data_IF_946770359369
#
_entry.id   IF_946770359369
#
_cell.length_a   1.000
_cell.length_b   1.000
_cell.length_c   1.000
_cell.angle_alpha   90.00
_cell.angle_beta   90.00
_cell.angle_gamma   90.00
#
_symmetry.space_group_name_H-M   'P 1'
#
loop_
_entity.id
_entity.type
_entity.pdbx_description
1 polymer ?
#
# COMPACT_ATOMS: atom_id res chain seq x y z
N UNK A 1 23.92 -4.56 0.20
CA UNK A 1 24.22 -3.13 0.53
C UNK A 1 25.32 -3.31 0.72
N UNK A 2 25.26 -1.96 -0.05
CA UNK A 2 26.86 -1.29 0.35
C UNK A 2 27.60 -0.91 1.69
N UNK A 3 28.27 -0.60 2.31
CA UNK A 3 28.51 -0.27 3.30
C UNK A 3 27.81 1.15 3.72
N UNK A 4 27.77 2.31 2.36
CA UNK A 4 27.55 3.31 2.79
C UNK A 4 25.82 3.10 2.73
N UNK A 5 25.19 2.19 2.21
CA UNK A 5 23.70 1.91 2.28
C UNK A 5 23.50 1.27 3.79
N UNK A 6 24.08 0.49 4.29
CA UNK A 6 24.10 0.03 5.56
C UNK A 6 24.34 0.92 6.86
N UNK A 7 24.79 2.25 6.17
CA UNK A 7 24.95 2.81 7.48
C UNK A 7 24.02 4.22 7.58
N UNK A 8 22.71 4.07 6.58
CA UNK A 8 21.72 4.84 6.85
C UNK A 8 20.85 4.16 7.11
N UNK A 9 20.77 2.93 7.08
CA UNK A 9 19.40 2.38 7.85
C UNK A 9 19.31 2.40 9.38
N UNK A 10 18.87 3.09 10.29
CA UNK A 10 18.35 2.73 11.59
C UNK A 10 18.14 1.88 12.04
N UNK A 11 19.25 1.11 12.44
CA UNK A 11 18.67 -0.19 13.09
C UNK A 11 18.17 -0.35 14.40
N UNK A 12 18.01 0.91 15.23
CA UNK A 12 17.95 0.50 16.67
C UNK A 12 16.20 0.73 16.32
N UNK A 13 15.68 1.95 15.15
CA UNK A 13 14.16 2.03 15.17
C UNK A 13 13.77 0.71 14.61
N UNK A 14 14.39 0.19 13.47
CA UNK A 14 13.91 -1.46 12.90
C UNK A 14 13.72 -2.21 14.33
N UNK A 15 14.98 -2.56 14.68
CA UNK A 15 15.23 -3.17 16.04
C UNK A 15 13.53 -2.86 17.08
N UNK A 16 13.56 -1.83 17.43
CA UNK A 16 12.23 -1.27 18.43
C UNK A 16 10.96 -1.83 17.43
N UNK A 17 11.10 -2.16 16.14
CA UNK A 17 9.62 -2.21 16.05
C UNK A 17 9.26 -3.43 16.37
N UNK A 18 10.16 -4.63 16.12
CA UNK A 18 10.62 -6.02 15.95
C UNK A 18 10.16 -6.39 17.67
N UNK A 19 10.94 -5.66 18.47
CA UNK A 19 10.74 -5.70 20.06
C UNK A 19 9.02 -5.24 20.01
N UNK A 20 8.63 -4.29 19.71
CA UNK A 20 6.87 -4.29 19.91
C UNK A 20 5.72 -4.99 20.15
N UNK A 21 4.69 -4.67 20.49
CA UNK A 21 3.94 -5.86 19.99
C UNK A 21 3.47 -6.24 19.05
N UNK A 22 3.41 -5.67 17.79
CA UNK A 22 3.31 -5.99 16.15
C UNK A 22 4.14 -6.79 16.30
N UNK A 23 5.46 -6.34 16.59
CA UNK A 23 6.33 -7.12 15.59
C UNK A 23 6.81 -8.12 16.47
N UNK A 24 6.29 -8.41 17.61
CA UNK A 24 6.41 -10.12 18.07
C UNK A 24 5.37 -10.88 17.70
N UNK A 25 4.10 -9.92 17.21
CA UNK A 25 3.45 -11.36 16.88
C UNK A 25 3.50 -11.29 15.42
N UNK A 26 4.35 -10.40 14.52
CA UNK A 26 4.32 -11.20 13.00
C UNK A 26 5.17 -12.18 13.44
N UNK A 27 6.48 -11.95 14.10
CA UNK A 27 7.40 -12.63 14.16
C UNK A 27 6.91 -14.06 15.13
N UNK A 28 5.93 -14.23 16.00
CA UNK A 28 5.13 -15.50 16.05
C UNK A 28 4.82 -16.31 14.81
N UNK A 29 4.63 -15.63 13.94
CA UNK A 29 4.04 -16.44 12.18
C UNK A 29 4.93 -15.96 11.43
N UNK A 30 6.19 -16.23 11.73
CA UNK A 30 7.28 -15.92 10.52
C UNK A 30 7.57 -17.12 9.37
N UNK A 31 7.37 -18.22 9.66
CA UNK A 31 6.92 -19.13 8.46
C UNK A 31 5.66 -18.89 7.49
N UNK A 32 5.05 -17.81 7.99
CA UNK A 32 3.56 -17.54 7.30
C UNK A 32 3.80 -15.98 6.74
N UNK A 33 4.86 -15.18 7.16
CA UNK A 33 4.97 -14.11 6.49
C UNK A 33 5.64 -13.67 5.33
N UNK A 34 5.15 -13.65 4.24
CA UNK A 34 5.14 -13.07 2.87
C UNK A 34 5.99 -11.18 2.65
N UNK A 35 6.87 -11.28 1.93
CA UNK A 35 7.18 -9.71 1.50
C UNK A 35 7.58 -9.75 0.15
N UNK A 36 7.29 -8.60 0.03
CA UNK A 36 6.94 -7.56 -1.25
C UNK A 36 5.86 -8.76 -2.53
N UNK A 37 4.79 -8.72 -1.48
CA UNK A 37 3.46 -9.33 -2.59
C UNK A 37 3.40 -8.94 -3.45
N UNK A 38 3.42 -9.13 -4.54
CA UNK A 38 2.90 -8.51 -5.82
C UNK A 38 1.39 -8.60 -6.18
N UNK A 39 0.22 -8.22 -6.83
CA UNK A 39 -1.12 -8.64 -6.60
C UNK A 39 -1.56 -7.61 -8.16
N UNK A 40 -2.69 -8.35 -8.99
CA UNK A 40 -2.89 -7.85 -9.96
C UNK A 40 -4.35 -7.94 -9.67
N UNK A 41 -5.38 -6.76 -9.80
CA UNK A 41 -6.97 -7.17 -9.45
C UNK A 41 -7.71 -6.31 -10.09
N UNK A 42 -9.06 -6.49 -10.27
CA UNK A 42 -10.01 -5.87 -11.24
C UNK A 42 -10.90 -5.18 -9.94
N UNK A 43 -10.76 -3.75 -10.37
CA UNK A 43 -11.50 -2.93 -9.82
C UNK A 43 -12.33 -2.02 -10.41
N UNK A 44 -13.92 -2.17 -9.64
CA UNK A 44 -14.86 -0.81 -10.61
C UNK A 44 -14.09 0.27 -10.06
N UNK A 45 -14.15 1.56 -10.73
CA UNK A 45 -14.29 2.59 -10.79
C UNK A 45 -14.79 3.22 -9.86
N UNK A 46 -16.05 3.05 -9.59
CA UNK A 46 -16.82 3.19 -8.23
C UNK A 46 -16.06 2.68 -6.96
N UNK A 47 -15.81 2.06 -7.03
CA UNK A 47 -15.14 0.92 -5.65
C UNK A 47 -13.52 1.92 -5.25
N UNK A 48 -13.05 2.77 -6.65
CA UNK A 48 -11.95 3.55 -6.48
C UNK A 48 -12.15 4.68 -5.98
N UNK A 49 -13.17 5.29 -6.32
CA UNK A 49 -14.00 6.46 -6.25
C UNK A 49 -14.69 6.33 -4.49
N UNK A 50 -15.14 5.49 -3.84
CA UNK A 50 -15.45 5.29 -2.53
C UNK A 50 -14.08 5.03 -1.71
N UNK A 51 -13.22 4.75 -2.04
CA UNK A 51 -11.97 4.92 -1.34
C UNK A 51 -10.93 5.89 -1.62
N UNK A 52 -11.73 6.84 -2.04
CA UNK A 52 -10.65 8.35 -2.16
C UNK A 52 -10.02 8.17 -3.47
N UNK A 53 -9.78 7.24 -4.17
CA UNK A 53 -7.94 6.89 -4.81
C UNK A 53 -8.73 7.29 -6.73
N UNK A 54 -9.57 8.31 -6.68
CA UNK A 54 -9.76 8.73 -7.93
C UNK A 54 -10.35 10.15 -7.60
N UNK A 55 -9.68 11.67 -7.91
CA UNK A 55 -10.29 12.92 -8.28
C UNK A 55 -11.67 12.85 -8.53
N UNK A 56 -12.46 13.75 -7.82
CA UNK A 56 -13.65 14.05 -8.02
C UNK A 56 -13.56 15.15 -9.40
N UNK A 57 -13.07 14.84 -10.43
CA UNK A 57 -13.60 15.47 -12.11
C UNK A 57 -13.04 14.39 -12.87
N UNK A 58 -14.21 14.65 -13.41
CA UNK A 58 -13.93 13.64 -14.99
C UNK A 58 -12.78 14.02 -15.94
N UNK A 59 -12.15 13.12 -16.27
CA UNK A 59 -11.09 13.59 -17.40
C UNK A 59 -10.80 11.90 -17.75
N UNK A 60 -11.43 11.74 -19.05
CA UNK A 60 -11.08 10.43 -20.15
C UNK A 60 -9.77 10.73 -20.01
N UNK A 61 -8.77 9.43 -20.01
CA UNK A 61 -7.38 9.95 -20.08
C UNK A 61 -6.72 8.71 -18.68
N UNK A 62 -5.56 8.32 -18.56
CA UNK A 62 -5.10 6.86 -17.95
C UNK A 62 -5.15 7.17 -16.43
N UNK A 63 -5.95 6.75 -15.41
CA UNK A 63 -5.81 7.75 -14.05
C UNK A 63 -4.48 7.31 -13.62
N UNK A 64 -3.94 7.91 -13.00
CA UNK A 64 -3.03 7.89 -12.26
C UNK A 64 -3.12 8.03 -10.82
N UNK A 65 -2.76 7.19 -9.91
CA UNK A 65 -3.48 7.34 -8.44
C UNK A 65 -2.11 8.65 -7.72
N UNK A 66 -3.19 9.27 -6.96
CA UNK A 66 -2.60 10.15 -6.91
C UNK A 66 -0.65 10.01 -6.35
N UNK A 67 -0.12 10.35 -7.22
CA UNK A 67 1.63 10.51 -7.24
C UNK A 67 2.10 10.99 -5.77
N UNK A 68 2.85 10.40 -4.74
CA UNK A 68 3.74 11.38 -3.90
C UNK A 68 4.09 12.31 -4.33
N UNK A 69 4.01 13.43 -5.00
CA UNK A 69 4.49 14.79 -5.65
C UNK A 69 6.60 14.44 -5.27
N UNK A 70 7.07 14.12 -6.22
CA UNK A 70 8.85 14.13 -6.19
C UNK A 70 9.21 14.28 -7.16
N UNK A 71 8.87 14.92 -7.93
CA UNK A 71 9.36 15.96 -8.82
C UNK A 71 10.24 17.31 -8.75
N UNK A 72 11.05 17.25 -8.27
CA UNK A 72 12.14 18.68 -7.64
C UNK A 72 13.44 18.61 -7.51
N UNK A 73 14.31 17.80 -8.25
CA UNK A 73 15.61 17.96 -8.04
C UNK A 73 15.80 17.32 -7.10
N UNK A 74 17.00 16.04 -7.14
CA UNK A 74 17.16 14.47 -6.61
C UNK A 74 18.18 15.36 -5.74
N UNK A 75 17.82 15.53 -4.29
CA UNK A 75 19.09 15.43 -3.48
C UNK A 75 20.00 13.93 -2.60
N UNK A 76 21.24 14.26 -2.68
CA UNK A 76 21.87 13.15 -2.02
C UNK A 76 21.61 12.09 -0.98
N UNK A 77 20.30 12.62 -0.29
CA UNK A 77 19.86 12.04 1.11
C UNK A 77 18.61 11.54 0.71
N UNK A 78 18.38 11.39 -0.12
CA UNK A 78 16.68 10.56 -0.11
C UNK A 78 17.04 8.84 -0.21
N UNK A 79 16.41 8.20 0.75
CA UNK A 79 16.54 6.82 0.56
C UNK A 79 15.44 6.50 -0.31
N UNK A 80 15.52 4.85 -0.39
CA UNK A 80 14.62 4.36 -1.23
C UNK A 80 13.39 3.95 -0.71
N UNK A 81 12.22 4.61 -1.94
CA UNK A 81 10.90 4.41 -1.58
C UNK A 81 10.69 3.31 -2.21
N UNK A 82 9.73 2.55 -1.52
CA UNK A 82 8.78 1.63 -2.70
C UNK A 82 8.02 2.02 -3.38
N UNK A 83 7.99 1.11 -4.26
CA UNK A 83 7.23 1.29 -6.04
C UNK A 83 5.73 1.62 -5.28
N UNK A 84 4.90 2.62 -5.99
CA UNK A 84 3.74 2.53 -5.73
C UNK A 84 2.67 1.23 -6.93
N UNK A 85 1.64 1.34 -6.75
CA UNK A 85 1.18 0.60 -7.73
C UNK A 85 0.90 1.11 -9.30
N UNK A 86 2.10 0.75 -9.68
CA UNK A 86 2.83 1.33 -11.31
C UNK A 86 2.38 1.66 -12.14
N UNK A 87 1.08 0.74 -12.68
CA UNK A 87 0.32 0.60 -13.65
C UNK A 87 -1.20 0.50 -13.57
N UNK A 88 -1.77 1.27 -14.02
CA UNK A 88 -3.71 0.99 -13.87
C UNK A 88 -3.33 1.04 -15.47
N UNK A 89 -4.22 0.34 -16.15
CA UNK A 89 -4.55 -0.26 -17.34
C UNK A 89 -5.99 -0.41 -17.86
N UNK A 90 -6.79 0.76 -18.71
CA UNK A 90 -8.09 0.41 -18.90
C UNK A 90 -8.69 -0.56 -19.79
N UNK A 91 -9.36 -1.29 -19.11
CA UNK A 91 -9.91 -2.59 -20.12
C UNK A 91 -10.61 -1.79 -21.20
N UNK A 92 -10.53 -2.59 -22.73
CA UNK A 92 -10.96 -2.20 -23.58
C UNK A 92 -12.27 -2.57 -23.80
N UNK A 93 -13.78 -1.83 -23.78
CA UNK A 93 -14.71 -2.44 -23.63
C UNK A 93 -15.13 -2.98 -25.01
N UNK A 94 -15.43 -4.31 -24.33
CA UNK A 94 -15.42 -5.22 -25.46
C UNK A 94 -17.02 -4.56 -26.59
N UNK A 95 -16.98 -4.33 -27.43
CA UNK A 95 -17.89 -3.54 -28.36
C UNK A 95 -18.47 -5.32 -28.67
N UNK A 96 -19.28 -5.87 -27.92
CA UNK A 96 -20.07 -6.82 -28.36
C UNK A 96 -21.02 -7.32 -26.98
N UNK A 97 -22.46 -6.66 -27.92
CA UNK A 97 -24.03 -7.58 -26.61
C UNK A 97 -24.10 -5.88 -26.01
N UNK A 98 -25.53 -6.20 -26.18
CA UNK A 98 -26.54 -5.34 -25.32
C UNK A 98 -26.22 -5.53 -23.49
N UNK A 99 -26.15 -4.68 -23.24
CA UNK A 99 -25.92 -4.52 -21.75
C UNK A 99 -26.00 -3.06 -20.99
N UNK A 100 -26.41 -3.05 -19.98
CA UNK A 100 -26.80 -1.68 -19.07
C UNK A 100 -24.97 -0.56 -18.67
N UNK A 101 -24.98 0.70 -18.30
CA UNK A 101 -24.52 1.50 -18.43
C UNK A 101 -23.17 0.70 -17.93
N UNK A 102 -22.45 0.81 -18.87
CA UNK A 102 -20.90 -0.23 -18.38
C UNK A 102 -20.12 0.22 -17.26
N UNK A 103 -20.23 -0.81 -16.20
CA UNK A 103 -19.68 -0.76 -15.16
C UNK A 103 -18.32 -0.37 -15.64
N UNK A 104 -17.03 0.78 -15.22
CA UNK A 104 -15.98 0.77 -15.95
C UNK A 104 -15.59 -0.12 -14.87
N UNK A 105 -14.34 -0.63 -15.69
CA UNK A 105 -13.21 -1.47 -14.44
C UNK A 105 -11.88 -1.32 -14.93
N UNK A 106 -11.10 -1.10 -13.75
CA UNK A 106 -9.81 -0.45 -13.67
C UNK A 106 -8.70 -1.87 -13.43
N UNK A 107 -7.45 -2.10 -13.82
CA UNK A 107 -6.80 -3.73 -13.40
C UNK A 107 -5.59 -2.61 -12.74
N UNK A 108 -5.41 -2.74 -11.16
CA UNK A 108 -4.19 -2.02 -10.40
C UNK A 108 -3.30 -2.97 -10.00
N UNK A 109 -2.55 -2.66 -10.12
CA UNK A 109 -1.32 -3.97 -10.31
C UNK A 109 -0.07 -2.88 -9.00
N UNK A 110 0.17 -3.49 -7.79
CA UNK A 110 0.75 -2.99 -6.67
C UNK A 110 1.77 -4.35 -6.48
N UNK A 111 2.33 -4.28 -4.95
CA UNK A 111 2.71 -4.83 -4.02
C UNK A 111 3.12 -4.45 -3.01
N UNK A 112 2.36 -5.49 -2.03
CA UNK A 112 2.16 -5.38 -0.59
C UNK A 112 3.93 -5.40 0.50
N UNK A 113 4.16 -4.43 0.91
CA UNK A 113 5.37 -4.84 1.60
C UNK A 113 5.84 -6.16 2.28
N UNK A 114 5.05 -6.85 3.25
CA UNK A 114 5.14 -7.26 3.95
C UNK A 114 3.23 -7.91 4.36
N UNK A 115 3.22 -9.10 3.98
CA UNK A 115 1.89 -9.82 4.52
C UNK A 115 1.77 -11.07 5.51
N UNK A 116 0.89 -11.62 6.22
CA UNK A 116 1.07 -12.45 6.85
C UNK A 116 -0.23 -13.51 6.84
N UNK A 117 -0.23 -14.62 5.83
CA UNK A 117 -0.78 -15.07 5.28
C UNK A 117 -1.43 -16.23 6.58
N UNK A 118 -2.51 -16.13 7.40
CA UNK A 118 -2.96 -16.72 8.75
C UNK A 118 -3.77 -18.09 7.77
N UNK A 119 -4.04 -18.63 8.52
CA UNK A 119 -5.29 -19.83 8.50
C UNK A 119 -6.58 -19.88 7.71
N UNK A 120 -7.15 -18.55 8.01
CA UNK A 120 -8.40 -18.29 7.91
C UNK A 120 -8.53 -16.36 7.67
N UNK A 121 -7.52 -15.84 7.88
CA UNK A 121 -7.24 -14.07 7.45
C UNK A 121 -5.98 -14.17 7.26
N UNK A 122 -6.12 -12.87 7.11
CA UNK A 122 -4.46 -12.10 6.16
C UNK A 122 -4.25 -10.81 7.04
N UNK A 123 -2.95 -11.22 7.54
CA UNK A 123 -2.56 -9.30 7.57
C UNK A 123 -1.47 -8.83 7.33
N UNK A 124 -1.63 -7.48 7.00
CA UNK A 124 -0.90 -6.49 6.07
C UNK A 124 -0.28 -5.46 6.95
N UNK A 125 0.65 -5.33 6.61
CA UNK A 125 1.83 -4.08 6.86
C UNK A 125 3.04 -3.62 5.43
N UNK A 126 2.43 -2.32 5.90
CA UNK A 126 3.28 -0.91 4.68
C UNK A 126 3.95 -0.46 5.65
N UNK A 127 5.15 -0.23 4.98
CA UNK A 127 6.63 0.98 5.80
C UNK A 127 6.25 1.89 4.83
N UNK A 128 6.42 3.60 5.96
CA UNK A 128 6.53 4.60 5.32
C UNK A 128 7.68 4.99 5.47
N UNK A 129 8.42 5.89 5.01
CA UNK A 129 9.83 6.79 5.05
C UNK A 129 9.58 7.65 5.38
N UNK A 130 8.66 7.77 5.59
CA UNK A 130 7.63 9.60 5.43
C UNK A 130 8.29 10.35 6.90
N UNK A 131 9.09 11.57 6.77
CA UNK A 131 9.54 12.36 7.92
C UNK A 131 8.64 13.81 8.17
N UNK A 132 8.09 14.16 9.30
CA UNK A 132 6.95 14.50 9.37
C UNK A 132 6.89 14.77 11.17
N UNK A 133 6.49 15.85 12.03
CA UNK A 133 5.81 15.98 13.38
C UNK A 133 4.81 15.10 13.96
N UNK A 134 5.24 14.85 15.16
CA UNK A 134 4.34 13.65 15.62
C UNK A 134 2.93 14.15 15.48
N UNK A 135 2.41 15.34 15.14
CA UNK A 135 1.39 16.18 15.58
C UNK A 135 0.94 16.28 14.09
N UNK A 136 1.62 15.65 13.00
CA UNK A 136 0.66 15.53 11.62
C UNK A 136 0.68 13.74 11.29
N UNK A 137 0.85 13.44 12.46
CA UNK A 137 0.62 11.70 12.58
C UNK A 137 -1.27 11.48 11.90
N UNK A 138 -1.98 11.87 12.72
CA UNK A 138 -3.26 11.58 11.85
C UNK A 138 -3.70 11.81 10.49
N UNK A 139 -2.91 13.08 10.09
CA UNK A 139 -3.38 13.57 9.03
C UNK A 139 -2.09 12.53 7.67
N UNK A 140 -1.15 12.34 8.59
CA UNK A 140 -0.60 10.63 7.25
C UNK A 140 -1.15 9.69 7.47
N UNK A 141 -2.15 8.94 8.21
CA UNK A 141 -2.93 7.86 8.20
C UNK A 141 -4.13 8.12 7.38
N UNK A 142 -4.61 9.45 7.58
CA UNK A 142 -5.48 9.34 6.54
C UNK A 142 -5.04 9.70 5.26
N UNK A 143 -4.18 9.96 4.99
CA UNK A 143 -3.55 10.23 3.38
C UNK A 143 -3.21 8.81 2.50
N UNK A 144 -2.45 7.82 3.53
CA UNK A 144 -2.15 6.79 3.43
C UNK A 144 -3.55 5.63 3.46
N UNK A 145 -4.39 5.50 4.26
CA UNK A 145 -5.83 4.66 4.28
C UNK A 145 -5.90 4.25 2.99
N UNK A 146 -6.24 5.01 1.86
CA UNK A 146 -6.99 4.54 0.58
C UNK A 146 -6.02 3.58 0.00
N UNK A 147 -4.72 3.98 0.08
CA UNK A 147 -3.57 2.78 -0.71
C UNK A 147 -3.81 1.83 -0.16
N UNK A 148 -3.75 1.84 1.40
CA UNK A 148 -4.00 0.18 2.54
C UNK A 148 -5.45 -0.46 2.46
N UNK A 149 -6.40 0.22 2.03
CA UNK A 149 -7.77 -0.21 1.84
C UNK A 149 -7.74 -1.35 0.22
N UNK A 150 -7.05 -0.36 -1.02
CA UNK A 150 -6.89 -0.62 -1.92
C UNK A 150 -6.19 -2.34 -2.03
N UNK A 151 -4.77 -2.42 -0.87
CA UNK A 151 -4.27 -3.53 -0.95
C UNK A 151 -4.99 -4.68 0.18
N UNK A 152 -5.96 -4.27 0.81
CA UNK A 152 -6.65 -5.28 1.73
C UNK A 152 -7.58 -5.69 0.58
N UNK A 153 -8.44 -4.89 -0.10
CA UNK A 153 -9.24 -5.69 -0.89
C UNK A 153 -8.59 -6.46 -1.82
N UNK A 154 -7.39 -5.95 -2.45
CA UNK A 154 -6.89 -7.12 -3.71
C UNK A 154 -6.63 -8.23 -3.07
N UNK A 155 -6.17 -8.05 -1.86
CA UNK A 155 -5.81 -9.72 -1.15
C UNK A 155 -6.60 -10.19 -0.92
N UNK A 156 -7.81 -10.09 -0.45
CA UNK A 156 -8.95 -10.22 0.16
C UNK A 156 -9.65 -11.57 -1.22
N UNK A 157 -9.46 -10.23 -2.18
CA UNK A 157 -9.99 -10.97 -3.82
C UNK A 157 -9.16 -11.86 -4.37
N UNK A 158 -8.10 -11.73 -4.26
CA UNK A 158 -7.26 -12.81 -4.81
C UNK A 158 -6.97 -14.32 -3.79
N UNK A 159 -6.80 -13.82 -2.35
CA UNK A 159 -6.93 -15.09 -2.06
C UNK A 159 -8.03 -15.80 -1.26
N UNK A 160 -9.04 -15.41 -1.38
CA UNK A 160 -10.17 -15.70 -0.52
C UNK A 160 -10.40 -15.50 1.12
N UNK A 161 -9.60 -14.62 1.32
CA UNK A 161 -9.71 -14.56 3.14
C UNK A 161 -9.25 -13.49 3.55
N UNK A 162 -9.75 -12.99 4.76
CA UNK A 162 -10.40 -11.61 5.10
C UNK A 162 -8.89 -10.96 6.08
N UNK A 163 -8.96 -9.95 5.48
CA UNK A 163 -7.79 -9.07 5.76
C UNK A 163 -8.58 -8.12 7.04
N UNK A 164 -7.97 -8.98 8.20
CA UNK A 164 -8.93 -8.79 9.88
C UNK A 164 -7.43 -7.85 10.32
N UNK A 165 -6.13 -7.42 9.45
CA UNK A 165 -5.26 -6.29 10.37
C UNK A 165 -4.45 -5.54 9.21
N UNK A 166 -5.02 -4.15 9.51
CA UNK A 166 -3.83 -3.55 8.85
C UNK A 166 -2.74 -2.04 8.93
N UNK A 167 -1.92 -2.54 9.27
CA UNK A 167 -0.79 -1.84 10.07
C UNK A 167 0.14 -0.92 9.04
N UNK A 168 0.32 0.00 9.65
CA UNK A 168 1.17 1.68 8.60
C UNK A 168 2.15 1.83 9.42
N UNK A 169 3.63 1.30 8.91
CA UNK A 169 4.18 1.86 10.22
C UNK A 169 5.28 2.53 9.67
N UNK A 170 5.56 3.60 9.88
CA UNK A 170 6.64 5.46 9.65
C UNK A 170 7.53 4.91 10.26
N UNK A 171 8.87 4.76 9.43
CA UNK A 171 10.22 4.22 10.02
C UNK A 171 10.73 5.08 10.48
N UNK A 172 10.65 6.61 10.36
CA UNK A 172 11.47 7.49 10.52
C UNK A 172 10.61 8.15 12.35
N UNK A 173 9.71 7.67 12.81
CA UNK A 173 8.82 8.24 13.38
C UNK A 173 8.80 6.94 14.50
N UNK A 174 9.14 5.92 14.48
CA UNK A 174 9.21 4.63 15.05
C UNK A 174 8.00 4.28 15.37
N UNK A 175 6.80 4.81 14.68
CA UNK A 175 5.35 4.43 15.37
C UNK A 175 5.01 3.73 14.09
N UNK A 176 3.96 2.96 14.90
CA UNK A 176 3.16 2.10 14.07
C UNK A 176 1.68 2.24 14.64
N UNK A 177 0.62 2.67 13.53
CA UNK A 177 -0.81 2.82 14.19
C UNK A 177 -1.41 1.63 13.01
N UNK A 178 -2.76 1.03 13.62
CA UNK A 178 -3.77 0.34 13.55
C UNK A 178 -5.13 0.57 12.69
N UNK A 179 -5.09 0.28 11.33
CA UNK A 179 -6.00 0.97 10.49
C UNK A 179 -7.72 0.23 10.34
#
# INVERSE_FOLDING_TARGET
LTERDAAALDFVGLLSFWDSSVGKQIRAHSSRVQREVPFTARFAVSELAAMGLLPTGGHEGAFSLPRSRGEGGRRPDEGWAPPMPTHVTPLPSSKEGRGSPSAEFVIVQGVADLVVFGEKEIWLLDYKTDHFDAAELPAKVREHGPQLSLYAEALERIYGKKVTRTWLHFLALGRTELL
#
